data_IF_878530007970
#
_entry.id   IF_878530007970
#
_cell.length_a   1.000
_cell.length_b   1.000
_cell.length_c   1.000
_cell.angle_alpha   90.00
_cell.angle_beta   90.00
_cell.angle_gamma   90.00
#
_symmetry.space_group_name_H-M   'P 1'
#
loop_
_entity.id
_entity.type
_entity.pdbx_description
1 polymer ?
#
# COMPACT_ATOMS: atom_id res chain seq x y z
N UNK A 1 -20.30 -27.33 -16.66
CA UNK A 1 -20.45 -26.26 -17.33
C UNK A 1 -19.20 -25.63 -18.45
N UNK A 2 -19.20 -24.89 -19.27
CA UNK A 2 -18.81 -24.85 -20.37
C UNK A 2 -17.98 -23.02 -19.87
N UNK A 3 -16.87 -23.24 -19.81
CA UNK A 3 -15.73 -22.24 -19.03
C UNK A 3 -16.45 -20.99 -20.36
N UNK A 4 -16.58 -19.88 -20.08
CA UNK A 4 -16.81 -18.98 -21.12
C UNK A 4 -15.51 -18.09 -20.99
N UNK A 5 -15.40 -17.78 -22.56
CA UNK A 5 -14.36 -17.47 -23.41
C UNK A 5 -13.74 -16.26 -22.95
N UNK A 6 -12.42 -15.87 -22.79
CA UNK A 6 -11.59 -14.65 -22.59
C UNK A 6 -11.32 -14.60 -23.83
N UNK A 7 -12.53 -12.65 -24.31
CA UNK A 7 -12.30 -12.46 -25.36
C UNK A 7 -11.26 -11.16 -25.26
N UNK A 8 -10.77 -11.39 -27.11
CA UNK A 8 -9.77 -10.52 -27.33
C UNK A 8 -9.90 -8.64 -26.89
N UNK A 9 -10.92 -8.47 -26.77
CA UNK A 9 -11.44 -7.25 -26.35
C UNK A 9 -11.24 -6.94 -24.71
N UNK A 10 -10.66 -7.79 -24.06
CA UNK A 10 -10.62 -8.26 -22.55
C UNK A 10 -9.12 -8.02 -22.31
N UNK A 11 -8.21 -8.95 -23.33
CA UNK A 11 -6.33 -8.78 -23.33
C UNK A 11 -6.20 -7.39 -24.20
N UNK A 12 -6.64 -6.88 -24.95
CA UNK A 12 -6.57 -5.67 -25.50
C UNK A 12 -6.47 -4.31 -24.32
N UNK A 13 -7.86 -4.80 -23.61
CA UNK A 13 -7.76 -3.54 -22.59
C UNK A 13 -6.97 -3.58 -21.07
N UNK A 14 -6.74 -5.03 -21.01
CA UNK A 14 -5.49 -5.25 -20.19
C UNK A 14 -4.28 -4.30 -20.21
N UNK A 15 -4.12 -4.34 -21.84
CA UNK A 15 -2.92 -3.70 -22.32
C UNK A 15 -3.19 -2.39 -22.13
N UNK A 16 -3.75 -1.94 -22.23
CA UNK A 16 -4.61 -0.38 -22.38
C UNK A 16 -4.37 0.01 -23.63
N UNK A 17 -5.00 -0.86 -25.15
CA UNK A 17 -4.16 -0.72 -26.29
C UNK A 17 -5.96 -1.36 -27.12
N UNK A 18 -5.98 -0.64 -28.15
CA UNK A 18 -7.32 -1.19 -29.24
C UNK A 18 -6.68 -2.10 -30.83
N UNK A 19 -5.82 -1.66 -30.79
CA UNK A 19 -4.74 -2.77 -32.07
C UNK A 19 -4.42 -3.77 -31.52
N UNK A 20 -4.55 -4.96 -32.23
CA UNK A 20 -4.31 -6.23 -32.32
C UNK A 20 -2.55 -6.24 -32.70
N UNK A 21 -1.47 -7.02 -31.95
CA UNK A 21 -0.60 -7.23 -32.31
C UNK A 21 -0.42 -8.63 -32.67
N UNK A 22 0.57 -9.08 -33.55
CA UNK A 22 0.59 -10.87 -33.97
C UNK A 22 1.15 -11.42 -32.71
N UNK A 23 1.12 -11.50 -31.72
CA UNK A 23 1.82 -12.35 -30.77
C UNK A 23 -0.07 -12.58 -29.34
N UNK A 24 -0.53 -11.72 -30.18
CA UNK A 24 -1.91 -11.34 -29.06
C UNK A 24 -2.87 -12.53 -29.57
N UNK A 25 -3.13 -13.64 -30.29
CA UNK A 25 -3.77 -14.59 -30.26
C UNK A 25 -3.25 -15.61 -29.87
N UNK A 26 -1.96 -16.19 -29.32
CA UNK A 26 -1.56 -16.54 -28.76
C UNK A 26 -1.54 -16.93 -27.27
N UNK A 27 -0.84 -15.22 -26.92
CA UNK A 27 -1.08 -14.66 -25.62
C UNK A 27 -2.66 -15.11 -25.19
N UNK A 28 -3.54 -14.47 -25.91
CA UNK A 28 -5.15 -15.09 -25.85
C UNK A 28 -5.72 -16.45 -25.61
N UNK A 29 -4.14 -17.65 -26.29
CA UNK A 29 -4.85 -18.81 -26.17
C UNK A 29 -4.03 -19.14 -24.66
N UNK A 30 -2.86 -18.94 -24.47
CA UNK A 30 -2.48 -19.02 -23.21
C UNK A 30 -3.17 -18.43 -22.30
N UNK A 31 -3.72 -17.83 -21.76
CA UNK A 31 -4.33 -17.32 -20.91
C UNK A 31 -6.16 -18.18 -20.38
N UNK A 32 -6.53 -18.13 -21.83
CA UNK A 32 -7.80 -19.61 -22.20
C UNK A 32 -7.04 -20.84 -21.20
N UNK A 33 -5.48 -21.45 -21.38
CA UNK A 33 -4.99 -22.44 -21.02
C UNK A 33 -4.81 -22.25 -19.18
N UNK A 34 -4.49 -20.77 -18.59
CA UNK A 34 -4.42 -20.82 -17.36
C UNK A 34 -5.88 -20.92 -16.33
N UNK A 35 -6.68 -20.02 -17.33
CA UNK A 35 -8.12 -19.94 -16.59
C UNK A 35 -9.07 -21.10 -16.02
N UNK A 36 -8.68 -22.24 -16.87
CA UNK A 36 -9.19 -23.58 -16.13
C UNK A 36 -8.15 -23.95 -14.35
N UNK A 37 -7.33 -23.81 -14.34
CA UNK A 37 -6.12 -23.48 -12.99
C UNK A 37 -6.81 -22.69 -12.08
N UNK A 38 -6.84 -21.86 -12.41
CA UNK A 38 -7.65 -20.59 -11.58
C UNK A 38 -8.54 -20.72 -11.11
N UNK A 39 -9.85 -21.64 -11.64
CA UNK A 39 -11.01 -21.88 -11.47
C UNK A 39 -11.13 -23.27 -10.66
N UNK A 40 -9.71 -24.04 -10.63
CA UNK A 40 -10.00 -24.82 -9.68
C UNK A 40 -9.48 -24.19 -8.37
N UNK A 41 -8.64 -23.10 -8.17
CA UNK A 41 -7.95 -22.43 -6.89
C UNK A 41 -9.59 -22.06 -6.02
N UNK A 42 -9.47 -22.29 -5.06
CA UNK A 42 -10.34 -22.18 -3.96
C UNK A 42 -10.09 -20.27 -3.74
N UNK A 43 -9.27 -19.42 -3.97
CA UNK A 43 -8.99 -18.32 -3.88
C UNK A 43 -9.82 -17.20 -5.10
N UNK A 44 -10.34 -18.37 -5.96
CA UNK A 44 -11.02 -17.36 -7.25
C UNK A 44 -12.26 -17.84 -7.38
N UNK A 45 -12.61 -18.51 -6.64
CA UNK A 45 -14.00 -19.47 -6.07
C UNK A 45 -15.19 -18.42 -6.53
N UNK A 46 -16.30 -18.57 -7.34
CA UNK A 46 -17.51 -17.99 -7.56
C UNK A 46 -17.87 -16.92 -8.35
N UNK A 47 -16.57 -16.43 -8.44
CA UNK A 47 -16.36 -15.04 -9.68
C UNK A 47 -15.75 -15.48 -10.92
N UNK A 48 -16.36 -15.34 -12.23
CA UNK A 48 -16.03 -15.84 -13.72
C UNK A 48 -15.29 -14.52 -13.53
N UNK A 49 -15.45 -12.93 -13.08
CA UNK A 49 -14.75 -11.92 -13.68
C UNK A 49 -13.34 -11.59 -13.14
N UNK A 50 -13.28 -12.35 -12.14
CA UNK A 50 -12.64 -12.47 -11.25
C UNK A 50 -11.27 -13.32 -11.72
N UNK A 51 -11.74 -14.89 -11.93
CA UNK A 51 -11.25 -15.79 -12.38
C UNK A 51 -10.60 -15.60 -13.83
N UNK A 52 -11.60 -15.05 -14.87
CA UNK A 52 -10.61 -14.30 -16.26
C UNK A 52 -9.73 -12.97 -15.81
N UNK A 53 -10.05 -12.31 -15.01
CA UNK A 53 -8.92 -11.37 -14.94
C UNK A 53 -7.64 -11.65 -14.46
N UNK A 54 -7.49 -12.48 -13.42
CA UNK A 54 -6.23 -13.13 -13.01
C UNK A 54 -5.55 -13.80 -13.90
N UNK A 55 -5.92 -14.74 -14.69
CA UNK A 55 -6.10 -15.23 -16.16
C UNK A 55 -5.22 -14.33 -17.56
N UNK A 56 -5.94 -13.18 -17.33
CA UNK A 56 -5.24 -12.20 -17.96
C UNK A 56 -4.27 -11.23 -17.33
N UNK A 57 -4.28 -11.29 -15.85
CA UNK A 57 -3.24 -10.21 -15.39
C UNK A 57 -1.83 -11.33 -15.64
N UNK A 58 -2.04 -12.45 -15.27
CA UNK A 58 -0.96 -13.46 -15.30
C UNK A 58 0.03 -13.48 -16.47
N UNK A 59 -1.15 -13.51 -17.44
CA UNK A 59 -0.46 -13.54 -18.68
C UNK A 59 -0.31 -12.48 -19.49
N UNK A 60 -0.41 -11.23 -19.29
CA UNK A 60 0.76 -9.70 -19.48
C UNK A 60 1.71 -9.89 -18.42
N UNK A 61 1.47 -10.57 -16.98
CA UNK A 61 2.72 -10.19 -16.68
C UNK A 61 4.38 -11.52 -17.11
N UNK A 62 3.60 -12.56 -17.96
CA UNK A 62 3.75 -13.58 -18.28
C UNK A 62 4.77 -12.66 -20.17
N UNK A 63 3.87 -12.09 -20.83
CA UNK A 63 4.38 -11.07 -21.87
C UNK A 63 5.36 -10.52 -21.74
N UNK A 64 5.78 -9.54 -20.59
CA UNK A 64 6.38 -8.80 -19.97
C UNK A 64 7.82 -8.93 -19.85
N UNK A 65 7.87 -10.50 -19.22
CA UNK A 65 8.78 -11.46 -18.65
C UNK A 65 9.19 -11.69 -20.07
N UNK A 66 8.64 -12.21 -20.95
CA UNK A 66 9.36 -12.57 -22.44
C UNK A 66 9.55 -11.31 -23.18
N UNK A 67 9.14 -10.50 -22.89
CA UNK A 67 9.93 -9.16 -23.82
C UNK A 67 10.97 -8.13 -23.33
N UNK A 68 10.46 -8.82 -21.77
CA UNK A 68 11.76 -7.78 -20.92
C UNK A 68 11.59 -6.61 -20.84
N UNK A 69 10.25 -5.84 -20.56
CA UNK A 69 9.66 -4.23 -20.90
C UNK A 69 8.21 -4.22 -20.39
N UNK A 70 7.64 -3.46 -20.51
CA UNK A 70 6.57 -3.48 -20.18
C UNK A 70 6.18 -3.00 -18.52
N UNK A 71 4.72 -3.05 -18.54
CA UNK A 71 4.53 -2.55 -16.76
C UNK A 71 5.64 -3.30 -15.68
N UNK A 72 5.75 -4.54 -15.89
CA UNK A 72 5.68 -5.73 -14.69
C UNK A 72 7.45 -4.74 -14.46
N UNK A 73 8.35 -4.82 -15.69
CA UNK A 73 9.75 -4.62 -15.86
C UNK A 73 9.70 -3.38 -15.13
N UNK A 74 9.07 -1.60 -15.14
CA UNK A 74 8.36 -0.90 -15.06
C UNK A 74 8.56 -1.07 -13.23
N UNK A 75 7.66 -1.60 -12.64
CA UNK A 75 7.82 -1.90 -11.29
C UNK A 75 8.87 -2.57 -10.79
N UNK A 76 9.60 -4.01 -11.30
CA UNK A 76 10.23 -4.34 -10.55
C UNK A 76 11.77 -3.49 -10.54
N UNK A 77 11.93 -2.54 -11.28
CA UNK A 77 13.08 -1.67 -11.60
C UNK A 77 12.83 -0.27 -10.65
N UNK A 78 11.79 0.02 -10.68
CA UNK A 78 11.49 0.84 -9.61
C UNK A 78 11.97 0.56 -8.38
N UNK A 79 10.49 -0.50 -8.28
CA UNK A 79 10.91 -0.96 -6.22
C UNK A 79 12.40 -1.54 -5.99
N UNK A 80 13.20 -1.86 -7.05
CA UNK A 80 14.41 -2.00 -6.77
C UNK A 80 15.58 -1.06 -6.35
N UNK A 81 15.36 -0.12 -7.23
CA UNK A 81 15.95 1.08 -7.30
C UNK A 81 15.14 1.81 -5.44
N UNK A 82 14.00 2.07 -5.10
CA UNK A 82 13.75 2.11 -4.06
C UNK A 82 13.90 1.37 -2.65
N UNK A 83 13.93 -0.21 -2.86
CA UNK A 83 14.33 -1.40 -2.02
C UNK A 83 15.05 -2.18 -1.70
N UNK A 84 16.08 -1.98 -2.99
CA UNK A 84 17.44 -2.97 -2.68
C UNK A 84 16.68 -4.20 -3.01
N UNK A 85 15.67 -4.80 -3.46
CA UNK A 85 15.27 -5.82 -3.82
C UNK A 85 14.29 -5.72 -4.86
N UNK A 86 13.28 -6.62 -5.55
CA UNK A 86 12.81 -6.62 -6.62
C UNK A 86 11.39 -6.63 -6.59
N UNK A 87 10.44 -6.75 -5.02
CA UNK A 87 9.40 -7.26 -4.90
C UNK A 87 9.37 -7.25 -2.98
N UNK A 88 8.15 -6.75 -3.02
CA UNK A 88 7.42 -7.01 -1.66
C UNK A 88 7.27 -7.74 -0.70
N UNK A 89 7.32 -8.28 0.58
CA UNK A 89 6.95 -9.21 1.29
C UNK A 89 8.02 -10.36 1.30
N UNK A 90 8.11 -10.81 0.07
CA UNK A 90 9.08 -12.06 -0.16
C UNK A 90 10.50 -12.12 0.04
N UNK A 91 11.25 -13.02 0.76
CA UNK A 91 12.98 -13.18 0.78
C UNK A 91 13.05 -14.06 -0.42
N UNK A 92 13.44 -12.94 -1.23
CA UNK A 92 14.60 -13.63 -2.67
C UNK A 92 15.50 -14.16 -2.29
N UNK A 93 15.50 -15.64 -2.86
CA UNK A 93 16.58 -16.63 -3.17
C UNK A 93 17.25 -16.09 -4.37
N UNK A 94 18.65 -17.13 -4.08
CA UNK A 94 19.56 -17.14 -6.00
C UNK A 94 18.65 -17.94 -6.37
N UNK A 95 17.52 -18.65 -6.61
CA UNK A 95 17.04 -19.14 -7.69
C UNK A 95 16.33 -18.35 -8.28
N UNK A 96 16.01 -16.77 -7.45
CA UNK A 96 15.30 -15.89 -8.22
C UNK A 96 16.48 -15.63 -9.18
N UNK A 97 15.64 -15.22 -10.70
CA UNK A 97 16.41 -14.42 -11.45
C UNK A 97 15.22 -13.13 -11.81
N UNK A 98 16.06 -11.79 -11.88
CA UNK A 98 14.82 -10.73 -12.48
C UNK A 98 15.09 -11.07 -14.20
N UNK A 99 14.14 -10.67 -14.49
CA UNK A 99 13.96 -10.32 -15.74
C UNK A 99 13.37 -11.91 -16.37
N UNK A 100 13.02 -13.18 -15.39
CA UNK A 100 12.67 -14.17 -15.60
C UNK A 100 11.70 -14.34 -15.10
N UNK A 101 11.02 -15.36 -15.17
CA UNK A 101 9.58 -16.01 -14.75
C UNK A 101 10.23 -16.63 -13.01
N UNK A 102 9.17 -16.05 -12.16
CA UNK A 102 9.75 -16.55 -10.85
C UNK A 102 7.92 -16.73 -9.93
N UNK A 103 8.10 -17.66 -9.51
CA UNK A 103 6.64 -18.29 -8.34
C UNK A 103 6.64 -16.91 -7.52
N UNK A 104 7.41 -16.13 -6.58
CA UNK A 104 7.27 -15.16 -6.33
C UNK A 104 6.20 -14.02 -6.85
N UNK A 105 6.90 -13.45 -8.24
CA UNK A 105 6.00 -12.24 -8.96
C UNK A 105 4.62 -13.35 -9.31
N UNK A 106 4.53 -14.50 -9.76
CA UNK A 106 3.09 -14.86 -9.66
C UNK A 106 2.36 -15.12 -8.60
N UNK A 107 3.01 -15.15 -7.48
CA UNK A 107 2.22 -14.41 -5.99
C UNK A 107 2.24 -13.67 -5.97
N UNK A 108 2.83 -12.34 -6.10
CA UNK A 108 2.86 -11.27 -5.96
C UNK A 108 1.67 -10.55 -7.00
N UNK A 109 1.68 -11.07 -8.35
CA UNK A 109 0.62 -10.55 -9.01
C UNK A 109 -0.93 -11.37 -8.64
N UNK A 110 -0.80 -12.29 -8.14
CA UNK A 110 -2.05 -12.82 -7.37
C UNK A 110 -2.71 -12.27 -6.33
N UNK A 111 -1.72 -11.68 -5.36
CA UNK A 111 -1.80 -10.54 -4.52
C UNK A 111 -2.78 -9.73 -4.24
N UNK A 112 -1.73 -9.12 -5.53
CA UNK A 112 -2.48 -7.48 -6.16
C UNK A 112 -4.09 -7.71 -6.65
N UNK A 113 -4.09 -8.78 -7.27
CA UNK A 113 -5.71 -8.76 -7.19
C UNK A 113 -6.68 -9.45 -6.16
N UNK A 114 -6.34 -9.71 -5.18
CA UNK A 114 -7.10 -9.96 -3.58
C UNK A 114 -7.04 -8.75 -2.43
N UNK A 115 -5.74 -7.72 -2.82
CA UNK A 115 -5.31 -7.18 -2.12
C UNK A 115 -5.51 -5.33 -2.82
N UNK A 116 -6.69 -4.64 -2.57
CA UNK A 116 -6.39 -3.19 -3.43
C UNK A 116 -6.67 -2.43 -2.56
N UNK A 117 -6.28 -1.00 -2.86
CA UNK A 117 -6.46 0.57 -2.31
C UNK A 117 -8.41 0.42 -2.49
N UNK A 118 -8.57 1.20 -1.52
CA UNK A 118 -9.84 2.25 -1.33
C UNK A 118 -10.13 2.75 -2.50
N UNK A 119 -11.28 2.73 -3.78
CA UNK A 119 -11.05 3.43 -4.46
C UNK A 119 -12.31 4.44 -4.74
N UNK A 120 -13.54 4.40 -3.93
CA UNK A 120 -14.26 5.43 -3.70
C UNK A 120 -14.28 6.08 -2.32
N UNK A 121 -14.36 4.64 -1.44
CA UNK A 121 -14.21 5.03 0.26
C UNK A 121 -13.73 5.08 0.97
N UNK A 122 -13.57 5.28 1.91
CA UNK A 122 -11.98 5.27 2.99
C UNK A 122 -11.51 3.71 3.26
N UNK A 123 -13.35 3.17 3.62
CA UNK A 123 -13.42 1.47 3.72
C UNK A 123 -13.37 0.67 3.11
N UNK A 124 -13.34 0.93 1.78
CA UNK A 124 -13.67 -0.28 0.71
C UNK A 124 -12.31 -0.81 0.19
N UNK A 125 -11.50 -0.99 0.86
CA UNK A 125 -10.00 -1.58 0.87
C UNK A 125 -9.96 -3.16 1.12
N UNK A 126 -9.05 -3.71 0.64
CA UNK A 126 -8.95 -5.07 0.90
C UNK A 126 -7.92 -5.68 0.93
N UNK A 127 -7.17 -6.93 2.27
CA UNK A 127 -6.22 -6.93 2.64
C UNK A 127 -6.06 -8.42 2.40
N UNK A 128 -5.27 -9.10 1.99
CA UNK A 128 -5.16 -10.71 1.87
C UNK A 128 -3.39 -10.61 2.26
N UNK A 129 -3.47 -12.01 3.22
CA UNK A 129 -1.85 -12.38 3.42
C UNK A 129 -1.14 -12.51 1.73
N UNK A 130 -0.02 -11.84 2.10
CA UNK A 130 0.57 -12.46 0.93
C UNK A 130 1.44 -13.23 0.73
N UNK A 131 1.75 -14.46 2.15
CA UNK A 131 2.03 -15.22 2.21
C UNK A 131 1.11 -16.53 2.55
N UNK A 132 -0.32 -16.37 1.80
CA UNK A 132 -1.21 -17.21 2.20
C UNK A 132 -0.59 -18.59 0.86
N UNK A 133 -1.19 -19.53 1.71
CA UNK A 133 -0.90 -20.94 1.15
C UNK A 133 -1.17 -21.18 -0.09
N UNK A 134 -2.96 -20.56 -0.16
CA UNK A 134 -3.47 -20.91 -1.66
C UNK A 134 -2.74 -20.07 -2.66
N UNK A 135 -2.38 -18.82 -2.19
CA UNK A 135 -1.50 -17.84 -3.41
C UNK A 135 -0.06 -18.76 -3.85
N UNK A 136 0.72 -19.11 -2.90
CA UNK A 136 1.97 -19.84 -3.20
C UNK A 136 2.06 -21.37 -3.85
N UNK A 137 0.68 -22.20 -3.61
CA UNK A 137 0.18 -22.92 -4.30
C UNK A 137 -0.09 -22.73 -5.78
N UNK A 138 -1.32 -21.94 -5.74
CA UNK A 138 -1.32 -21.56 -7.17
C UNK A 138 -0.49 -20.96 -8.19
N UNK A 139 0.51 -20.01 -7.68
CA UNK A 139 1.27 -19.15 -8.37
C UNK A 139 2.33 -20.35 -8.89
N UNK A 140 2.78 -21.81 -8.05
CA UNK A 140 3.27 -22.70 -8.29
C UNK A 140 3.02 -23.48 -9.59
N UNK A 141 1.82 -23.77 -9.91
CA UNK A 141 1.27 -24.64 -11.02
C UNK A 141 1.05 -23.45 -12.14
N UNK A 142 0.97 -21.92 -11.67
CA UNK A 142 0.90 -21.47 -13.22
C UNK A 142 2.84 -21.36 -13.54
N UNK A 143 3.81 -21.19 -12.51
CA UNK A 143 4.87 -20.76 -12.81
C UNK A 143 5.00 -22.06 -14.04
N UNK A 144 5.02 -23.51 -13.35
CA UNK A 144 4.83 -24.57 -14.62
C UNK A 144 4.42 -24.56 -15.66
N UNK A 145 3.14 -24.24 -15.80
CA UNK A 145 2.54 -23.51 -17.34
C UNK A 145 3.18 -23.03 -18.21
N UNK A 146 3.93 -21.85 -17.59
CA UNK A 146 4.64 -20.82 -18.30
C UNK A 146 5.89 -21.15 -18.27
N UNK A 147 6.68 -22.16 -17.71
CA UNK A 147 7.99 -22.61 -17.98
C UNK A 147 7.73 -23.81 -19.24
N UNK A 148 7.00 -24.37 -19.07
CA UNK A 148 6.45 -25.13 -20.27
C UNK A 148 6.34 -24.21 -21.74
N UNK A 149 6.05 -23.04 -21.30
CA UNK A 149 5.77 -22.79 -22.69
C UNK A 149 6.41 -21.70 -22.89
N UNK A 150 7.64 -21.47 -22.58
CA UNK A 150 9.01 -19.93 -21.94
C UNK A 150 9.18 -19.98 -23.35
N UNK A 151 9.70 -20.93 -24.26
CA UNK A 151 10.66 -20.90 -25.13
C UNK A 151 9.46 -20.26 -26.37
N UNK A 152 8.35 -20.99 -26.48
CA UNK A 152 7.13 -20.92 -27.71
C UNK A 152 6.85 -19.42 -27.82
N UNK A 153 6.73 -18.70 -26.39
CA UNK A 153 5.94 -17.34 -26.47
C UNK A 153 6.34 -16.51 -27.27
N UNK A 154 5.74 -15.80 -28.06
CA UNK A 154 6.12 -14.38 -28.98
C UNK A 154 6.56 -13.56 -27.99
N UNK A 155 7.59 -12.81 -28.90
CA UNK A 155 8.06 -11.34 -28.34
C UNK A 155 6.98 -10.35 -28.89
N UNK A 156 6.31 -9.46 -28.40
CA UNK A 156 5.39 -8.50 -28.49
C UNK A 156 6.60 -6.91 -28.16
N UNK A 157 6.79 -6.62 -29.55
CA UNK A 157 7.66 -5.34 -29.16
C UNK A 157 6.81 -4.33 -28.93
N UNK A 158 5.69 -3.98 -28.55
CA UNK A 158 4.76 -2.66 -28.10
C UNK A 158 4.61 -3.08 -26.84
N UNK A 159 5.40 -2.86 -25.53
CA UNK A 159 5.03 -2.83 -24.11
C UNK A 159 4.06 -2.33 -23.60
N UNK A 160 3.68 -3.34 -22.56
CA UNK A 160 2.12 -2.90 -21.80
C UNK A 160 2.25 -1.93 -20.80
N UNK A 161 1.31 -1.46 -20.71
CA UNK A 161 1.38 -0.31 -19.58
C UNK A 161 1.60 -0.53 -18.21
N UNK A 162 1.98 0.53 -17.59
CA UNK A 162 1.89 0.25 -15.94
C UNK A 162 0.26 -0.41 -15.45
N UNK A 163 0.21 -1.51 -15.08
CA UNK A 163 -0.67 -2.76 -14.44
C UNK A 163 -0.95 -3.11 -13.27
N UNK A 164 0.65 -3.04 -12.96
CA UNK A 164 0.77 -3.79 -11.90
C UNK A 164 0.04 -3.33 -10.28
N UNK A 165 0.06 -2.01 -10.26
CA UNK A 165 -0.10 -1.54 -9.39
C UNK A 165 -0.89 0.37 -9.53
N UNK A 166 -1.31 0.28 -10.85
CA UNK A 166 -1.60 1.70 -11.10
C UNK A 166 -0.80 2.55 -11.98
N UNK A 167 -0.95 3.33 -12.50
CA UNK A 167 0.30 4.64 -13.22
C UNK A 167 0.57 5.38 -11.49
N UNK A 168 1.90 5.29 -11.45
CA UNK A 168 2.35 6.79 -10.86
C UNK A 168 2.59 6.29 -8.88
N UNK A 169 2.51 4.47 -8.60
CA UNK A 169 2.39 4.65 -6.86
C UNK A 169 3.56 5.05 -6.65
N UNK A 170 4.83 4.06 -7.18
CA UNK A 170 6.12 3.82 -6.96
C UNK A 170 6.94 5.16 -7.38
N UNK A 171 6.34 6.45 -7.97
CA UNK A 171 7.21 7.64 -8.91
C UNK A 171 7.07 8.79 -7.40
N UNK A 172 6.24 8.58 -6.82
CA UNK A 172 6.00 9.59 -5.51
C UNK A 172 6.73 9.75 -4.87
N UNK A 173 8.32 10.48 -4.79
CA UNK A 173 9.16 10.56 -3.94
C UNK A 173 8.80 10.02 -2.21
N UNK A 174 9.48 9.70 -1.34
CA UNK A 174 9.22 9.52 0.31
C UNK A 174 10.07 10.80 0.44
N UNK A 175 9.63 11.60 1.20
CA UNK A 175 10.41 13.04 1.63
C UNK A 175 10.97 12.78 2.85
N UNK A 176 11.91 13.45 3.69
CA UNK A 176 12.47 13.08 4.73
C UNK A 176 11.87 13.36 5.89
N UNK A 177 11.68 13.22 6.94
CA UNK A 177 10.95 14.04 8.28
C UNK A 177 11.07 15.33 8.24
N UNK A 178 10.56 16.32 8.36
CA UNK A 178 10.68 17.63 8.99
C UNK A 178 11.28 18.03 10.06
N UNK A 179 12.67 17.79 9.99
CA UNK A 179 13.13 17.57 11.68
C UNK A 179 13.33 19.17 11.60
N UNK A 180 13.27 19.70 13.18
CA UNK A 180 13.65 20.68 14.25
C UNK A 180 15.44 21.11 14.05
N UNK A 181 16.12 22.12 13.37
CA UNK A 181 16.82 22.07 13.68
C UNK A 181 17.24 23.48 14.25
N UNK A 182 18.27 23.85 14.88
CA UNK A 182 18.52 25.20 15.60
C UNK A 182 18.79 26.42 15.05
N UNK A 183 18.33 26.09 13.35
CA UNK A 183 18.29 27.25 12.39
C UNK A 183 17.00 27.14 11.12
N UNK A 184 16.43 26.20 11.96
CA UNK A 184 14.51 25.94 11.46
C UNK A 184 13.91 27.51 12.44
N UNK A 185 13.43 28.42 11.53
CA UNK A 185 12.50 29.27 11.82
C UNK A 185 11.30 28.30 11.85
N UNK A 186 11.04 28.35 12.92
CA UNK A 186 9.40 27.60 13.75
C UNK A 186 8.10 28.75 13.36
N UNK A 187 7.26 28.21 13.91
CA UNK A 187 5.73 28.68 13.56
C UNK A 187 5.87 29.48 14.81
N UNK A 188 5.18 30.13 15.44
CA UNK A 188 4.44 30.59 16.75
C UNK A 188 3.62 29.29 17.34
N UNK A 189 3.24 28.42 16.67
CA UNK A 189 2.50 27.61 16.77
C UNK A 189 3.10 26.42 17.34
N UNK A 190 3.98 26.18 16.90
CA UNK A 190 5.32 25.07 17.03
C UNK A 190 5.92 25.50 18.42
N UNK A 191 6.87 26.66 18.29
CA UNK A 191 7.25 27.04 19.35
C UNK A 191 6.53 26.53 20.69
N UNK A 192 4.82 27.99 20.70
CA UNK A 192 4.44 27.13 21.81
C UNK A 192 4.18 25.49 22.12
N UNK A 193 3.68 25.02 21.40
CA UNK A 193 3.47 23.48 21.44
C UNK A 193 4.84 22.52 22.48
N UNK A 194 6.33 23.29 21.68
CA UNK A 194 7.42 22.84 22.20
C UNK A 194 7.24 22.87 23.39
N UNK A 195 7.14 24.15 24.19
CA UNK A 195 7.31 24.55 25.48
C UNK A 195 6.34 24.23 25.85
N UNK A 196 5.37 23.65 25.78
CA UNK A 196 3.94 23.38 26.52
C UNK A 196 4.66 22.02 26.87
N UNK A 197 4.62 21.35 25.82
CA UNK A 197 5.53 19.56 26.10
C UNK A 197 7.07 19.29 26.46
N UNK A 198 7.32 20.37 27.15
CA UNK A 198 8.76 19.97 27.33
C UNK A 198 9.99 19.64 26.29
N UNK A 199 9.40 20.30 24.92
CA UNK A 199 10.48 19.80 24.08
C UNK A 199 9.86 18.93 22.79
N UNK A 200 8.80 17.90 23.49
CA UNK A 200 8.17 16.97 22.84
C UNK A 200 7.75 17.27 21.44
N UNK A 201 7.75 16.40 20.48
CA UNK A 201 7.27 17.02 19.32
C UNK A 201 5.86 16.40 18.86
N UNK A 202 5.34 15.33 19.99
CA UNK A 202 4.41 14.46 20.08
C UNK A 202 3.02 15.42 21.09
N UNK A 203 1.81 15.51 20.62
CA UNK A 203 1.31 15.89 22.23
C UNK A 203 -0.42 15.26 21.83
N UNK A 204 -1.07 14.86 23.26
CA UNK A 204 -1.80 14.02 23.39
C UNK A 204 -3.05 14.92 23.82
N UNK A 205 -4.04 14.64 23.18
CA UNK A 205 -5.34 15.07 24.03
C UNK A 205 -6.51 14.10 23.86
N UNK A 206 -7.33 13.61 25.04
CA UNK A 206 -7.84 12.95 24.96
C UNK A 206 -9.66 13.14 24.79
N UNK A 207 -9.92 14.73 24.62
CA UNK A 207 -11.06 15.48 24.45
C UNK A 207 -11.19 16.24 23.35
N UNK A 208 -11.92 16.55 22.64
CA UNK A 208 -12.12 18.11 21.86
C UNK A 208 -11.96 19.34 22.67
N UNK A 209 -12.89 18.89 23.82
CA UNK A 209 -12.45 20.07 24.46
C UNK A 209 -11.14 20.54 25.59
N UNK A 210 -10.19 19.28 25.59
CA UNK A 210 -9.00 19.64 25.74
C UNK A 210 -8.38 20.21 24.68
N UNK A 211 -8.37 19.62 23.46
CA UNK A 211 -7.64 20.25 22.59
C UNK A 211 -8.05 21.75 22.18
N UNK A 212 -9.22 21.97 22.48
CA UNK A 212 -9.70 23.54 21.88
C UNK A 212 -9.30 24.69 23.23
N UNK A 213 -9.36 23.54 24.62
CA UNK A 213 -8.24 24.48 25.55
C UNK A 213 -7.00 24.79 25.40
N UNK A 214 -6.36 23.90 24.65
CA UNK A 214 -4.61 24.01 24.19
C UNK A 214 -4.45 25.29 23.33
N UNK A 215 -5.95 24.95 22.00
CA UNK A 215 -5.67 26.10 21.09
C UNK A 215 -5.91 27.41 21.69
N UNK A 216 -6.44 27.84 22.42
CA UNK A 216 -7.06 29.22 23.37
C UNK A 216 -5.55 29.05 24.15
N UNK A 217 -5.61 28.59 25.18
CA UNK A 217 -4.54 29.48 26.40
C UNK A 217 -3.74 28.98 26.01
N UNK A 218 -2.71 28.02 25.34
CA UNK A 218 -1.35 27.69 24.62
C UNK A 218 -0.93 28.76 23.46
N UNK A 219 -1.96 27.77 22.19
CA UNK A 219 -1.37 28.92 20.77
C UNK A 219 -2.21 30.09 20.76
N UNK A 220 -2.55 30.73 21.66
CA UNK A 220 -3.52 32.27 21.60
C UNK A 220 -4.47 32.25 20.49
N UNK A 221 -5.19 31.23 19.73
CA UNK A 221 -5.91 31.22 19.06
C UNK A 221 -7.39 31.93 19.19
N UNK A 222 -8.57 32.52 18.06
CA UNK A 222 -9.41 33.21 18.81
C UNK A 222 -10.75 31.81 19.41
N UNK A 223 -10.69 32.32 20.77
CA UNK A 223 -12.15 31.29 21.70
C UNK A 223 -13.00 31.55 20.41
N UNK A 224 -13.84 31.33 19.04
CA UNK A 224 -14.78 31.21 18.42
C UNK A 224 -15.03 29.80 18.19
N UNK A 225 -16.02 29.10 17.96
CA UNK A 225 -16.34 28.13 17.79
C UNK A 225 -15.82 27.59 15.93
N UNK A 226 -15.67 28.74 15.36
CA UNK A 226 -15.16 28.66 13.64
C UNK A 226 -13.76 28.72 13.72
N UNK A 227 -12.68 29.06 14.78
CA UNK A 227 -12.17 29.36 14.87
C UNK A 227 -10.34 28.14 15.25
N UNK A 228 -11.43 26.74 15.94
CA UNK A 228 -10.95 26.07 16.89
C UNK A 228 -11.26 24.64 16.30
N UNK A 229 -11.32 24.63 15.06
CA UNK A 229 -11.25 23.12 14.15
C UNK A 229 -12.96 22.24 14.07
N UNK A 230 -14.23 23.48 13.91
CA UNK A 230 -14.81 22.39 14.16
C UNK A 230 -15.55 20.90 13.53
N UNK A 231 -14.90 20.71 12.59
CA UNK A 231 -15.05 19.39 12.27
C UNK A 231 -14.39 18.52 12.59
N UNK A 232 -13.60 18.56 13.88
CA UNK A 232 -13.01 17.53 15.11
C UNK A 232 -13.77 17.54 16.26
N UNK A 233 -15.13 18.00 16.03
CA UNK A 233 -16.03 18.22 17.24
C UNK A 233 -16.35 16.81 17.68
N UNK A 234 -16.70 15.78 16.86
CA UNK A 234 -16.94 14.42 17.00
C UNK A 234 -16.01 13.65 17.38
N UNK A 235 -14.33 13.94 17.28
CA UNK A 235 -13.51 12.88 17.01
C UNK A 235 -13.08 13.23 19.03
N UNK A 236 -12.02 11.87 19.24
CA UNK A 236 -11.28 12.03 20.49
C UNK A 236 -10.09 11.50 20.10
N UNK A 237 -9.01 11.46 21.20
CA UNK A 237 -8.06 10.84 20.97
C UNK A 237 -6.58 11.29 20.15
N UNK A 238 -6.76 12.21 20.04
CA UNK A 238 -6.10 13.72 19.56
C UNK A 238 -4.26 13.45 19.60
N UNK A 239 -3.94 13.30 18.23
CA UNK A 239 -2.10 13.26 18.25
C UNK A 239 -1.98 14.70 17.35
N UNK A 240 -0.95 15.63 18.12
CA UNK A 240 -0.86 16.87 17.69
C UNK A 240 1.01 16.31 17.39
N UNK A 241 1.11 16.54 16.17
CA UNK A 241 2.66 16.55 15.42
C UNK A 241 2.93 18.19 15.36
N UNK A 242 4.24 18.49 16.26
CA UNK A 242 4.99 19.98 15.89
C UNK A 242 5.86 19.78 15.29
N UNK A 243 6.34 20.03 13.89
CA UNK A 243 7.65 19.58 13.65
C UNK A 243 8.32 21.17 12.44
N UNK A 244 9.09 21.12 11.78
CA UNK A 244 9.80 22.09 10.92
C UNK A 244 8.63 22.90 9.88
N UNK A 245 8.12 22.39 9.15
CA UNK A 245 6.70 22.93 8.69
C UNK A 245 5.21 23.09 9.27
N UNK A 246 5.30 23.21 11.04
CA UNK A 246 3.81 23.40 11.47
C UNK A 246 3.88 22.29 12.62
N UNK A 247 1.94 22.30 12.45
CA UNK A 247 1.69 21.05 13.32
C UNK A 247 0.69 20.47 12.26
N UNK A 248 0.37 19.42 12.34
CA UNK A 248 0.07 17.84 12.36
C UNK A 248 -1.52 17.86 12.94
N UNK A 249 -2.07 17.16 13.04
CA UNK A 249 -3.11 16.72 13.91
C UNK A 249 -3.92 15.85 13.50
N UNK A 250 -4.19 14.59 14.14
CA UNK A 250 -4.67 13.08 14.18
C UNK A 250 -5.48 12.99 14.67
N UNK A 251 -7.08 12.76 14.71
CA UNK A 251 -7.99 12.50 15.32
C UNK A 251 -7.89 11.04 15.87
N UNK A 252 -8.35 10.85 16.92
CA UNK A 252 -8.76 8.84 17.05
C UNK A 252 -7.77 7.96 17.14
N UNK A 253 -6.60 8.40 16.65
CA UNK A 253 -5.19 7.15 17.07
C UNK A 253 -4.26 7.16 17.74
N UNK A 254 -4.62 8.23 18.68
CA UNK A 254 -2.88 8.30 20.09
C UNK A 254 -3.23 7.10 20.77
N UNK A 255 -4.56 6.32 20.85
CA UNK A 255 -3.83 4.94 21.28
C UNK A 255 -2.91 3.92 20.66
N UNK A 256 -2.42 4.13 19.38
CA UNK A 256 -1.55 3.46 18.56
C UNK A 256 0.11 4.23 19.39
N UNK A 257 0.25 4.80 19.48
CA UNK A 257 1.56 5.59 19.91
C UNK A 257 1.99 5.19 20.76
N UNK A 258 3.22 4.12 21.22
CA UNK A 258 3.91 3.65 22.52
C UNK A 258 4.23 5.06 23.25
N UNK A 259 4.21 5.88 24.06
CA UNK A 259 4.68 6.91 24.54
C UNK A 259 4.82 6.84 26.30
N UNK A 260 5.83 7.00 27.09
CA UNK A 260 5.12 7.19 28.65
C UNK A 260 4.64 8.13 28.49
N UNK A 261 4.66 9.56 28.09
CA UNK A 261 3.46 10.73 28.37
C UNK A 261 2.15 10.33 27.43
N UNK A 262 2.06 9.16 26.49
CA UNK A 262 0.46 9.12 26.32
C UNK A 262 -0.31 8.45 27.30
N UNK A 263 -0.86 9.32 27.88
CA UNK A 263 -2.31 8.16 28.93
C UNK A 263 -3.09 7.30 27.88
N UNK A 264 -3.36 7.68 26.66
CA UNK A 264 -4.48 6.85 25.93
C UNK A 264 -3.77 4.94 25.02
N UNK A 265 -2.71 5.19 25.49
CA UNK A 265 -1.95 3.77 24.79
C UNK A 265 -2.67 2.86 25.47
N UNK A 266 -3.25 2.09 23.71
CA UNK A 266 -3.54 0.49 24.45
C UNK A 266 -2.97 -0.50 23.15
N UNK A 267 -2.13 -1.35 23.87
CA UNK A 267 -1.55 -2.08 22.94
C UNK A 267 -2.38 -2.82 22.27
N UNK A 268 -3.90 -3.39 22.39
CA UNK A 268 -4.33 -4.61 22.48
C UNK A 268 -5.37 -3.45 21.06
N UNK A 269 -5.70 -2.36 20.94
CA UNK A 269 -6.13 -1.41 20.48
C UNK A 269 -5.23 -1.17 19.65
N UNK A 270 -4.47 -0.80 19.52
CA UNK A 270 -3.10 -0.84 18.28
C UNK A 270 -2.63 -2.44 17.69
N UNK A 271 -2.88 -3.30 18.14
CA UNK A 271 -3.01 -4.83 17.31
C UNK A 271 -3.65 -4.84 16.42
N UNK A 272 -4.77 -4.42 17.20
CA UNK A 272 -6.39 -4.37 16.39
C UNK A 272 -7.07 -3.65 15.27
N UNK A 273 -6.47 -2.50 15.47
CA UNK A 273 -6.66 -1.42 14.37
C UNK A 273 -5.66 -0.56 14.30
N UNK A 274 -4.25 -0.40 14.48
CA UNK A 274 -3.07 0.53 14.27
C UNK A 274 -2.78 0.07 12.94
N UNK A 275 -3.10 -1.28 12.21
CA UNK A 275 -2.97 -1.04 10.70
C UNK A 275 -3.90 0.23 9.64
N UNK A 276 -4.71 0.75 10.55
CA UNK A 276 -5.81 1.65 9.39
C UNK A 276 -4.76 2.81 9.10
N UNK A 277 -3.61 3.28 10.20
CA UNK A 277 -3.08 3.95 9.74
C UNK A 277 -2.13 4.01 8.36
N UNK A 278 -1.79 2.55 7.97
CA UNK A 278 -1.41 2.46 6.33
C UNK A 278 -2.26 1.99 5.35
N UNK A 279 -3.55 1.60 5.86
CA UNK A 279 -4.28 1.40 4.87
C UNK A 279 -5.78 1.79 4.73
N UNK A 280 -6.17 2.89 5.50
CA UNK A 280 -7.20 3.77 5.59
C UNK A 280 -6.89 5.09 4.89
N UNK A 281 -7.23 5.33 4.22
CA UNK A 281 -7.02 7.28 3.29
C UNK A 281 -7.32 7.89 4.71
N UNK A 282 -6.59 9.15 4.75
CA UNK A 282 -7.53 10.21 5.71
C UNK A 282 -7.12 9.65 7.39
N UNK A 283 -6.88 8.69 7.56
CA UNK A 283 -6.92 8.45 9.09
C UNK A 283 -5.89 8.82 9.82
N UNK A 284 -4.67 9.15 9.06
CA UNK A 284 -3.36 9.78 10.02
C UNK A 284 -2.14 10.71 9.14
N UNK A 285 -2.01 11.72 9.49
CA UNK A 285 -0.75 12.47 8.02
C UNK A 285 0.28 11.54 8.20
N UNK A 286 0.92 11.56 6.78
CA UNK A 286 1.54 10.45 6.50
C UNK A 286 3.02 10.53 6.88
N UNK A 287 3.52 12.00 7.28
CA UNK A 287 4.61 12.70 8.42
C UNK A 287 4.32 12.12 9.44
N UNK A 288 3.56 12.03 10.34
CA UNK A 288 2.83 11.23 11.68
C UNK A 288 3.20 9.64 11.93
N UNK A 289 2.90 9.32 10.34
CA UNK A 289 3.10 7.63 10.07
C UNK A 289 4.67 7.36 10.19
N UNK A 290 5.56 8.55 9.14
CA UNK A 290 6.84 8.15 9.00
C UNK A 290 7.33 8.32 10.95
N UNK A 291 7.17 9.41 11.43
CA UNK A 291 7.65 9.54 12.81
C UNK A 291 7.97 8.38 13.51
N UNK A 292 6.24 7.85 13.67
CA UNK A 292 5.82 6.87 14.50
C UNK A 292 6.64 5.77 14.13
N UNK A 293 6.71 5.17 12.97
CA UNK A 293 7.58 4.10 12.47
C UNK A 293 9.34 4.27 13.00
N UNK A 294 9.88 5.45 12.51
CA UNK A 294 10.84 5.96 12.61
C UNK A 294 11.68 5.81 14.13
N UNK A 295 10.80 6.52 15.41
CA UNK A 295 10.93 6.27 16.53
C UNK A 295 10.60 5.15 17.25
N UNK A 296 10.08 3.78 16.50
CA UNK A 296 9.93 2.90 17.21
C UNK A 296 8.44 2.67 18.13
N UNK A 297 7.47 3.66 17.60
CA UNK A 297 6.62 4.20 18.72
C UNK A 297 5.21 3.56 18.31
N UNK A 298 5.34 2.34 16.96
CA UNK A 298 3.98 1.98 16.73
C UNK A 298 4.38 0.81 16.77
N UNK A 299 4.84 -0.37 17.99
CA UNK A 299 5.20 -1.13 18.55
C UNK A 299 4.51 -2.31 17.83
N UNK A 300 2.93 -2.09 18.21
CA UNK A 300 1.98 -3.15 17.88
C UNK A 300 1.12 -3.50 16.98
N UNK A 301 1.52 -2.38 16.24
CA UNK A 301 0.64 -2.53 14.56
C UNK A 301 0.71 -3.42 14.19
N UNK A 302 0.17 -4.26 13.54
CA UNK A 302 -0.30 -5.82 12.30
C UNK A 302 -1.03 -5.80 11.30
N UNK A 303 -1.05 -6.18 10.35
CA UNK A 303 -2.16 -6.47 9.95
C UNK A 303 -2.99 -7.56 9.90
N UNK A 304 -4.55 -7.53 9.88
CA UNK A 304 -4.64 -8.19 10.47
C UNK A 304 -5.07 -9.84 10.20
N UNK A 305 -4.06 -10.76 10.22
CA UNK A 305 -3.73 -11.81 9.60
C UNK A 305 -2.58 -12.52 9.80
N UNK A 306 -2.50 -14.00 9.69
CA UNK A 306 -0.81 -14.45 10.69
C UNK A 306 0.24 -13.80 9.84
N UNK A 307 0.92 -13.18 10.72
CA UNK A 307 2.50 -13.01 10.15
C UNK A 307 2.36 -11.31 9.85
N UNK A 308 1.09 -10.50 10.06
CA UNK A 308 1.21 -9.48 9.99
C UNK A 308 1.61 -8.31 10.34
N UNK A 309 2.21 -8.17 11.34
CA UNK A 309 3.44 -7.91 12.24
C UNK A 309 4.40 -7.53 11.42
N UNK A 310 5.42 -8.97 11.28
CA UNK A 310 6.63 -8.95 10.51
C UNK A 310 6.49 -8.25 9.46
N UNK A 311 5.47 -8.52 8.77
CA UNK A 311 4.72 -8.21 7.02
C UNK A 311 5.14 -6.31 7.62
N UNK A 312 4.15 -6.08 8.06
CA UNK A 312 4.10 -4.64 8.27
C UNK A 312 5.35 -3.94 8.59
N UNK A 313 5.70 -4.19 9.73
CA UNK A 313 7.30 -3.51 10.04
C UNK A 313 8.31 -3.36 8.92
N UNK A 314 8.46 -4.62 8.35
CA UNK A 314 9.07 -4.89 7.14
C UNK A 314 9.20 -3.99 6.13
N UNK A 315 7.90 -3.77 5.69
CA UNK A 315 7.46 -3.54 4.14
C UNK A 315 6.33 -2.03 4.47
N UNK A 316 6.65 -1.44 5.21
CA UNK A 316 5.07 -0.30 5.69
C UNK A 316 5.01 1.03 5.04
N UNK A 317 6.55 1.47 4.15
CA UNK A 317 6.69 1.92 3.09
C UNK A 317 6.24 1.99 2.17
N UNK A 318 6.00 0.55 1.77
CA UNK A 318 5.39 0.31 0.06
C UNK A 318 4.17 0.08 0.34
N UNK A 319 3.60 -0.62 1.93
CA UNK A 319 2.12 -0.87 2.21
C UNK A 319 1.43 0.46 2.81
N UNK A 320 2.14 1.57 3.56
CA UNK A 320 1.36 2.81 3.04
C UNK A 320 0.94 3.34 1.81
N UNK A 321 2.47 3.76 0.63
CA UNK A 321 2.36 3.96 -0.78
C UNK A 321 0.84 3.29 -1.43
N UNK A 322 0.90 1.78 -1.41
CA UNK A 322 0.01 0.68 -2.13
C UNK A 322 -1.47 1.11 -1.63
N UNK A 323 -1.79 1.50 -0.59
CA UNK A 323 -3.02 1.91 -0.02
C UNK A 323 -3.86 3.28 0.12
N UNK A 324 -2.60 3.95 0.80
CA UNK A 324 -2.78 5.57 0.84
C UNK A 324 -2.71 6.46 -0.44
N UNK A 325 -2.31 5.82 -1.57
CA UNK A 325 -2.37 7.00 -2.70
C UNK A 325 -1.86 8.22 -3.06
N UNK A 326 -3.07 8.29 -2.89
CA UNK A 326 -2.89 10.22 -2.94
C UNK A 326 -2.31 10.90 -1.59
N UNK A 327 -2.93 10.38 -0.65
CA UNK A 327 -2.52 10.18 0.89
C UNK A 327 -1.33 10.11 1.24
N UNK A 328 -0.36 9.62 0.44
CA UNK A 328 0.85 8.99 0.65
C UNK A 328 1.38 10.09 0.12
N UNK A 329 2.74 11.17 1.28
CA UNK A 329 3.67 12.35 1.05
C UNK A 329 2.44 13.45 0.85
N UNK A 330 0.84 13.41 0.93
CA UNK A 330 0.18 14.14 0.51
C UNK A 330 0.21 15.37 1.51
N UNK A 331 0.15 16.41 0.97
CA UNK A 331 -0.12 17.95 1.68
C UNK A 331 -1.44 17.93 2.74
#
# INVERSE_FOLDING_TARGET
MKTAPIFMKQWLAANKRTRILSGDQWYLDFAAKILPIIKLSPLFEGDDNAQKNAAISLCVYFQDVIARTGGWKIFSDTYHSLYNTYLPFYQLSDSYIPDEINPEDIAFVLWTLKSHPALNEPDEYALHNPHDKGLSTLAQEIYKLMDENFEEAPINETPSSSWVTGTNLLDTPSTPLPEITPETRLSKNVEYSLEYSSGKPLLYFTTYKELCKFFVEVLKWEDTPSSLLPDLQHNKEFVIYANAKGMLIAPDVAAYFREAHNPMYNAERAAAKGYELFCRPGTCPFDLIKYGMGQGILPEVQLPFPDGKEILHKNWDFIARYYLCEYYEGD
#
